data_IF_452730411415
#
_entry.id   IF_452730411415
#
_cell.length_a   1.000
_cell.length_b   1.000
_cell.length_c   1.000
_cell.angle_alpha   90.00
_cell.angle_beta   90.00
_cell.angle_gamma   90.00
#
_symmetry.space_group_name_H-M   'P 1'
#
loop_
_entity.id
_entity.type
_entity.pdbx_description
1 polymer ?
#
# COMPACT_ATOMS: atom_id res chain seq x y z
N UNK A 1 -13.37 -18.11 -2.90
CA UNK A 1 -11.92 -17.08 -3.96
C UNK A 1 -11.62 -16.69 -2.80
N UNK A 2 -10.47 -15.44 -3.23
CA UNK A 2 -10.61 -14.33 -1.71
C UNK A 2 -10.63 -12.76 -2.01
N UNK A 3 -11.04 -12.39 -1.62
CA UNK A 3 -11.34 -10.98 -1.68
C UNK A 3 -10.24 -10.03 -1.87
N UNK A 4 -10.16 -9.08 -2.41
CA UNK A 4 -8.98 -8.11 -2.59
C UNK A 4 -8.80 -6.94 -1.60
N UNK A 5 -8.23 -6.90 -0.59
CA UNK A 5 -8.31 -6.00 0.43
C UNK A 5 -7.01 -4.68 0.06
N UNK A 6 -6.27 -5.34 -0.82
CA UNK A 6 -5.21 -3.78 -1.48
C UNK A 6 -4.94 -4.07 -2.65
N UNK A 7 -5.38 -3.67 -3.41
CA UNK A 7 -5.17 -3.50 -5.37
C UNK A 7 -3.66 -4.06 -5.58
N UNK A 8 -3.37 -4.77 -6.55
CA UNK A 8 -1.47 -4.40 -6.55
C UNK A 8 -1.24 -2.85 -6.80
N UNK A 9 -0.42 -2.54 -6.19
CA UNK A 9 0.10 -0.81 -6.34
C UNK A 9 1.44 -0.77 -6.31
N UNK A 10 2.20 0.25 -6.75
CA UNK A 10 3.51 0.26 -6.49
C UNK A 10 3.33 1.39 -4.84
N UNK A 11 4.04 0.78 -4.00
CA UNK A 11 4.49 1.24 -2.33
C UNK A 11 5.48 2.13 -1.84
N UNK A 12 4.98 3.06 -1.57
CA UNK A 12 5.76 4.26 -1.22
C UNK A 12 7.28 3.64 -0.70
N UNK A 13 7.21 2.67 -0.15
CA UNK A 13 8.40 1.87 0.60
C UNK A 13 9.00 0.94 -0.39
N UNK A 14 8.68 1.26 -1.40
CA UNK A 14 9.72 0.79 -2.91
C UNK A 14 9.59 -1.24 -3.59
N UNK A 15 8.15 -1.70 -2.92
CA UNK A 15 7.90 -3.20 -3.57
C UNK A 15 6.64 -2.51 -4.43
N UNK A 16 6.07 -3.31 -5.10
CA UNK A 16 5.11 -3.65 -6.07
C UNK A 16 4.33 -4.73 -4.87
N UNK A 17 3.15 -4.40 -4.33
CA UNK A 17 2.63 -4.75 -3.30
C UNK A 17 1.07 -4.76 -3.32
N UNK A 18 0.59 -6.14 -2.80
CA UNK A 18 -0.78 -6.23 -2.97
C UNK A 18 -1.73 -7.04 -1.68
N UNK A 19 -2.82 -7.22 -1.37
CA UNK A 19 -2.92 -8.05 -0.10
C UNK A 19 -4.89 -8.51 -0.34
N UNK A 20 -4.86 -9.56 0.13
CA UNK A 20 -6.30 -10.49 -0.32
C UNK A 20 -6.97 -11.01 1.46
N UNK A 21 -8.02 -11.32 1.20
CA UNK A 21 -8.39 -11.97 2.06
C UNK A 21 -9.15 -13.22 1.98
N UNK A 22 -8.25 -14.14 2.33
CA UNK A 22 -9.77 -15.35 2.16
C UNK A 22 -10.54 -15.67 3.11
N UNK A 23 -11.76 -16.82 2.54
CA UNK A 23 -12.79 -17.28 3.33
C UNK A 23 -12.91 -17.25 4.61
N UNK A 24 -11.70 -17.74 5.04
CA UNK A 24 -11.72 -18.02 6.15
C UNK A 24 -11.06 -17.44 7.61
N UNK A 25 -11.32 -15.76 6.81
CA UNK A 25 -10.51 -14.10 7.34
C UNK A 25 -9.16 -14.34 7.20
N UNK A 26 -8.17 -14.82 6.57
CA UNK A 26 -6.75 -14.80 6.72
C UNK A 26 -6.44 -14.08 5.95
N UNK A 27 -5.17 -12.81 6.23
CA UNK A 27 -4.64 -11.90 5.40
C UNK A 27 -3.50 -12.35 5.01
N UNK A 28 -3.69 -12.57 3.57
CA UNK A 28 -2.20 -12.64 2.69
C UNK A 28 -2.04 -11.27 1.82
N UNK A 29 -0.21 -11.26 2.13
CA UNK A 29 0.35 -10.04 1.22
C UNK A 29 1.11 -10.33 0.68
N UNK A 30 1.19 -9.88 -0.39
CA UNK A 30 2.00 -10.29 -1.71
C UNK A 30 3.42 -8.82 -1.62
N UNK A 31 4.51 -9.30 -2.07
CA UNK A 31 5.63 -8.10 -1.86
C UNK A 31 6.18 -8.53 -3.00
N UNK A 32 7.05 -7.87 -3.90
CA UNK A 32 8.10 -7.82 -4.69
C UNK A 32 9.03 -6.79 -4.82
N UNK A 33 10.29 -7.09 -4.02
CA UNK A 33 11.15 -5.42 -4.23
C UNK A 33 11.20 -4.60 -5.85
N UNK A 34 11.09 -3.48 -5.58
CA UNK A 34 11.25 -2.93 -6.89
C UNK A 34 12.04 -2.18 -7.22
N UNK A 35 12.61 -0.85 -5.87
CA UNK A 35 13.16 -0.19 -5.67
C UNK A 35 13.81 -0.61 -4.23
N UNK A 36 15.23 -0.39 -4.10
CA UNK A 36 15.98 -0.48 -2.49
C UNK A 36 16.46 1.60 -2.45
N UNK A 37 15.42 1.59 -1.55
CA UNK A 37 14.94 2.75 -1.25
C UNK A 37 16.16 3.49 0.25
N UNK A 38 16.86 4.46 0.31
CA UNK A 38 17.15 4.82 1.92
C UNK A 38 16.25 5.48 2.81
N UNK A 39 15.86 5.53 3.70
CA UNK A 39 14.97 5.91 4.86
C UNK A 39 14.40 7.04 4.38
N UNK A 40 15.19 8.24 4.27
CA UNK A 40 14.90 9.20 4.22
C UNK A 40 14.02 9.80 2.46
N UNK A 41 14.19 8.92 1.86
CA UNK A 41 13.54 8.85 0.32
C UNK A 41 12.10 7.97 0.55
N UNK A 42 12.13 7.35 1.32
CA UNK A 42 10.92 6.31 2.53
C UNK A 42 10.15 7.42 2.58
N UNK A 43 10.55 8.44 3.91
CA UNK A 43 10.01 9.12 4.20
C UNK A 43 9.19 10.31 3.66
N UNK A 44 9.83 10.63 2.34
CA UNK A 44 9.71 12.04 1.76
C UNK A 44 8.47 11.22 0.95
N UNK A 45 8.09 10.01 0.07
CA UNK A 45 7.64 9.43 -0.53
C UNK A 45 6.17 9.06 0.53
N UNK A 46 6.10 8.47 1.59
CA UNK A 46 5.14 8.43 2.87
C UNK A 46 4.41 9.99 2.91
N UNK A 47 4.92 10.95 2.95
CA UNK A 47 4.45 12.38 2.94
C UNK A 47 3.62 12.75 1.91
N UNK A 48 4.68 12.74 0.68
CA UNK A 48 3.48 12.81 -0.46
C UNK A 48 2.71 11.82 -0.74
N UNK A 49 1.95 10.71 -0.43
CA UNK A 49 1.58 9.58 -0.48
C UNK A 49 -0.04 10.14 0.72
N UNK A 50 0.41 10.20 1.57
CA UNK A 50 -0.52 10.85 2.73
C UNK A 50 -1.19 11.88 2.18
N UNK A 51 -0.08 12.98 1.51
CA UNK A 51 -0.78 14.48 1.14
C UNK A 51 -2.02 13.87 -0.05
N UNK A 52 -1.23 12.81 -0.96
CA UNK A 52 -2.28 12.41 -2.02
C UNK A 52 -4.09 11.97 -1.64
N UNK A 53 -3.50 10.78 -0.93
CA UNK A 53 -4.74 10.18 -0.11
C UNK A 53 -5.67 11.00 0.92
N UNK A 54 -4.98 12.40 1.55
CA UNK A 54 -5.51 13.60 2.40
C UNK A 54 -6.24 14.22 1.33
N UNK A 55 -6.28 13.98 -0.11
CA UNK A 55 -6.90 15.26 -1.07
C UNK A 55 -8.15 14.02 -1.56
N UNK A 56 -7.95 13.07 -1.30
CA UNK A 56 -8.49 11.86 -2.56
C UNK A 56 -9.74 11.28 -1.47
N UNK A 57 -10.00 11.72 0.11
CA UNK A 57 -11.09 11.19 0.51
C UNK A 57 -11.77 12.39 1.41
N UNK A 58 -13.66 12.76 1.02
CA UNK A 58 -13.85 13.80 1.87
C UNK A 58 -14.10 13.11 3.17
N UNK A 59 -14.09 14.09 4.18
CA UNK A 59 -14.53 13.93 5.46
C UNK A 59 -15.98 12.81 5.26
N UNK A 60 -15.33 11.37 6.59
CA UNK A 60 -16.54 10.75 7.29
C UNK A 60 -16.77 9.38 7.31
N UNK A 61 -16.42 8.85 8.65
CA UNK A 61 -16.85 7.73 8.83
C UNK A 61 -16.49 7.56 10.32
#
# INVERSE_FOLDING_TARGET
GAEVQMAVADAFWGDRFGAVVDPFGHRWSFATRKEDLTPDEVDQRQREWLRKMAASSPSGS
#
